data_IF_135568537104
#
_entry.id   IF_135568537104
#
_cell.length_a   1.000
_cell.length_b   1.000
_cell.length_c   1.000
_cell.angle_alpha   90.00
_cell.angle_beta   90.00
_cell.angle_gamma   90.00
#
_symmetry.space_group_name_H-M   'P 1'
#
loop_
_entity.id
_entity.type
_entity.pdbx_description
1 polymer ?
#
# COMPACT_ATOMS: atom_id res chain seq x y z
N UNK A 1 -7.70 5.53 -9.56
CA UNK A 1 -7.04 6.27 -8.83
C UNK A 1 -7.74 6.52 -7.34
N UNK A 2 -6.40 6.18 -6.78
CA UNK A 2 -6.84 6.41 -4.96
C UNK A 2 -6.28 7.77 -4.53
N UNK A 3 -7.42 8.77 -4.37
CA UNK A 3 -7.45 10.19 -4.12
C UNK A 3 -8.06 10.64 -2.82
N UNK A 4 -7.60 11.72 -2.01
CA UNK A 4 -7.87 12.38 -1.24
C UNK A 4 -7.52 12.27 0.22
N UNK A 5 -8.03 12.66 1.83
CA UNK A 5 -7.26 12.39 2.58
C UNK A 5 -8.77 11.79 3.54
N UNK A 6 -8.82 10.74 4.09
CA UNK A 6 -9.75 10.00 5.00
C UNK A 6 -8.73 10.04 6.23
N UNK A 7 -9.54 10.43 7.69
CA UNK A 7 -9.39 10.40 8.46
C UNK A 7 -9.99 8.93 9.21
N UNK A 8 -9.08 8.05 9.58
CA UNK A 8 -9.51 6.66 9.94
C UNK A 8 -9.10 6.52 11.26
N UNK A 9 -9.49 6.28 12.05
CA UNK A 9 -9.55 5.81 13.76
C UNK A 9 -8.78 3.98 13.62
N UNK A 10 -7.85 3.74 14.56
CA UNK A 10 -7.43 2.65 14.68
C UNK A 10 -7.81 1.96 15.77
N UNK A 11 -8.14 -0.09 15.54
CA UNK A 11 -8.38 0.05 17.36
C UNK A 11 -6.97 -1.01 18.12
N UNK A 12 -7.47 -1.13 19.17
CA UNK A 12 -6.29 -1.46 19.87
C UNK A 12 -5.37 -2.88 19.41
N UNK A 13 -5.81 -3.00 18.52
CA UNK A 13 -5.40 -4.32 17.75
C UNK A 13 -4.28 -3.19 16.34
N UNK A 14 -3.98 -2.07 16.37
CA UNK A 14 -3.34 -1.17 15.35
C UNK A 14 -4.27 -1.49 13.41
N UNK A 15 -5.60 -2.35 13.88
CA UNK A 15 -5.64 -2.52 12.96
C UNK A 15 -6.80 -1.67 12.45
N UNK A 16 -6.91 -0.63 11.05
CA UNK A 16 -7.87 0.35 10.70
C UNK A 16 -9.30 -0.58 10.08
N UNK A 17 -10.42 -0.23 9.69
CA UNK A 17 -10.85 -0.38 7.96
C UNK A 17 -10.66 0.52 7.38
N UNK A 18 -10.66 0.08 5.73
CA UNK A 18 -10.64 0.28 4.82
C UNK A 18 -11.61 1.28 4.51
N UNK A 19 -11.59 2.46 3.86
CA UNK A 19 -12.35 3.35 3.74
C UNK A 19 -13.65 2.77 2.64
N UNK A 20 -14.34 3.17 2.55
CA UNK A 20 -15.55 1.68 2.06
C UNK A 20 -15.35 2.41 0.45
N UNK A 21 -15.27 4.25 0.34
CA UNK A 21 -14.92 4.36 -1.08
C UNK A 21 -13.87 3.27 -1.96
N UNK A 22 -13.41 2.84 -1.02
CA UNK A 22 -12.14 2.24 -1.69
C UNK A 22 -12.48 0.55 -2.23
N UNK A 23 -13.00 -0.02 -1.61
CA UNK A 23 -13.25 -1.46 -1.10
C UNK A 23 -13.68 -2.04 -2.68
N UNK A 24 -14.23 -1.55 -3.05
CA UNK A 24 -15.19 -2.18 -4.55
C UNK A 24 -13.96 -1.83 -4.94
N UNK A 25 -13.08 -0.92 -5.58
CA UNK A 25 -12.03 -1.00 -6.64
C UNK A 25 -11.10 -1.63 -6.37
N UNK A 26 -10.46 -2.02 -4.71
CA UNK A 26 -9.57 -2.81 -4.25
C UNK A 26 -9.60 -4.36 -4.72
N UNK A 27 -11.17 -4.34 -4.35
CA UNK A 27 -11.38 -6.06 -4.66
C UNK A 27 -11.25 -6.38 -6.09
N UNK A 28 -11.61 -5.37 -7.09
CA UNK A 28 -11.33 -5.53 -8.54
C UNK A 28 -10.19 -5.43 -8.97
N UNK A 29 -9.69 -4.53 -8.72
CA UNK A 29 -8.07 -4.22 -8.90
C UNK A 29 -6.88 -5.09 -8.66
N UNK A 30 -6.82 -5.54 -7.37
CA UNK A 30 -6.29 -6.28 -6.70
C UNK A 30 -6.45 -7.98 -6.43
N UNK A 31 -7.70 -7.78 -5.96
CA UNK A 31 -8.88 -8.98 -5.30
C UNK A 31 -8.30 -8.94 -3.67
N UNK A 32 -8.42 -7.96 -3.07
CA UNK A 32 -8.05 -7.53 -1.95
C UNK A 32 -6.29 -7.67 -1.32
N UNK A 33 -5.59 -8.35 -2.52
CA UNK A 33 -4.37 -7.87 -2.00
C UNK A 33 -3.41 -7.38 -1.94
N UNK A 34 -2.76 -6.77 -1.06
CA UNK A 34 -2.20 -5.84 -0.89
C UNK A 34 -0.99 -5.76 0.44
N UNK A 35 -0.40 -5.21 -0.33
CA UNK A 35 1.61 -4.84 0.65
C UNK A 35 1.57 -3.26 1.38
N UNK A 36 2.10 -3.05 2.40
CA UNK A 36 2.67 -2.65 3.14
C UNK A 36 3.97 -2.64 3.50
N UNK A 37 4.37 -0.90 3.11
CA UNK A 37 5.85 -0.65 3.40
C UNK A 37 6.42 0.29 4.25
N UNK A 38 7.70 0.68 4.85
CA UNK A 38 8.09 1.81 5.54
C UNK A 38 8.38 2.59 3.92
N UNK A 39 7.44 4.07 4.41
CA UNK A 39 8.38 5.12 3.32
C UNK A 39 9.81 5.60 3.53
N UNK A 40 10.01 5.79 2.98
CA UNK A 40 12.08 6.15 2.98
C UNK A 40 12.58 7.70 3.44
N UNK A 41 11.63 8.49 3.36
CA UNK A 41 11.43 9.71 2.65
C UNK A 41 10.87 10.51 4.14
N UNK A 42 9.86 10.11 4.15
CA UNK A 42 8.66 10.70 5.48
C UNK A 42 8.13 9.85 6.24
N UNK A 43 7.97 9.94 7.73
CA UNK A 43 7.30 9.17 8.54
C UNK A 43 5.77 8.29 8.40
N UNK A 44 5.85 7.51 7.50
CA UNK A 44 4.29 7.46 7.12
C UNK A 44 4.88 5.41 6.18
N UNK A 45 3.07 5.39 6.39
CA UNK A 45 3.30 3.70 5.64
C UNK A 45 2.51 3.87 4.09
N UNK A 46 3.39 3.15 3.15
CA UNK A 46 2.38 3.30 1.90
C UNK A 46 1.91 1.90 1.80
N UNK A 47 1.22 1.95 0.85
CA UNK A 47 0.09 0.96 0.50
C UNK A 47 -0.21 0.67 -0.77
N UNK A 48 0.41 -0.27 -1.02
CA UNK A 48 0.58 -0.72 -2.78
C UNK A 48 -0.80 -1.54 -3.55
N UNK A 49 -1.08 -2.19 -4.71
CA UNK A 49 -1.70 -3.19 -5.04
C UNK A 49 -0.35 -4.33 -5.31
N UNK A 50 -1.20 -5.05 -4.89
CA UNK A 50 0.35 -6.51 -5.37
C UNK A 50 1.00 -6.18 -6.70
N UNK A 51 -0.44 -5.94 -7.48
CA UNK A 51 0.40 -6.56 -8.81
C UNK A 51 1.41 -4.57 -9.24
N UNK A 52 1.29 -3.78 -8.34
CA UNK A 52 2.12 -2.80 -8.86
C UNK A 52 3.47 -2.61 -7.65
N UNK A 53 3.55 -3.50 -6.55
CA UNK A 53 4.60 -3.97 -5.76
C UNK A 53 5.53 -4.87 -6.29
N UNK A 54 4.90 -5.83 -7.47
CA UNK A 54 5.87 -6.66 -7.74
C UNK A 54 6.75 -5.96 -9.09
N UNK A 55 5.93 -4.62 -9.62
CA UNK A 55 6.59 -4.20 -10.64
C UNK A 55 7.74 -3.17 -9.91
N UNK A 56 7.66 -2.53 -9.04
CA UNK A 56 8.77 -1.99 -8.25
C UNK A 56 9.83 -2.98 -7.39
N UNK A 57 9.71 -4.45 -6.84
CA UNK A 57 10.40 -5.17 -6.55
C UNK A 57 11.50 -5.65 -7.52
N UNK A 58 10.70 -5.33 -8.37
CA UNK A 58 11.64 -6.05 -10.33
C UNK A 58 12.57 -5.03 -10.21
N UNK A 59 11.83 -3.79 -10.45
CA UNK A 59 12.90 -2.57 -10.82
C UNK A 59 13.99 -2.45 -9.75
N UNK A 60 14.06 -2.53 -8.43
CA UNK A 60 14.72 -2.48 -7.15
C UNK A 60 15.44 -3.24 -7.16
N UNK A 61 15.00 -4.91 -7.84
CA UNK A 61 16.25 -6.22 -8.06
C UNK A 61 17.26 -5.67 -9.14
N UNK A 62 17.13 -4.95 -10.03
CA UNK A 62 18.09 -4.66 -11.10
C UNK A 62 19.06 -3.92 -10.82
N UNK A 63 18.94 -2.78 -9.43
CA UNK A 63 19.72 -2.01 -9.03
C UNK A 63 20.97 -2.75 -8.52
N UNK A 64 22.15 -1.93 -8.76
CA UNK A 64 23.04 -2.51 -8.29
C UNK A 64 23.64 -2.70 -6.38
N UNK A 65 23.60 -3.66 -5.97
CA UNK A 65 23.41 -3.77 -4.25
C UNK A 65 24.97 -2.97 -4.17
N UNK A 66 25.06 -1.73 -3.69
CA UNK A 66 26.60 -1.43 -2.82
C UNK A 66 26.48 -2.40 -1.52
N UNK A 67 27.63 -3.02 -1.61
CA UNK A 67 27.88 -3.72 -0.21
C UNK A 67 28.76 -2.80 0.46
#
# INVERSE_FOLDING_TARGET
MFRGITKVNMDAKGRFALPTRYRDRIAETCENRLVITVDTEDRCLLIYPLSEWVLIEQDLEKLPRNH
#
